data_IF_402620134040
#
_entry.id   IF_402620134040
#
_cell.length_a   1.000
_cell.length_b   1.000
_cell.length_c   1.000
_cell.angle_alpha   90.00
_cell.angle_beta   90.00
_cell.angle_gamma   90.00
#
_symmetry.space_group_name_H-M   'P 1'
#
loop_
_entity.id
_entity.type
_entity.pdbx_description
1 polymer ?
#
# COMPACT_ATOMS: atom_id res chain seq x y z
N UNK A 1 4.03 -21.57 -4.12
CA UNK A 1 3.92 -20.08 -4.96
C UNK A 1 3.48 -18.74 -3.93
N UNK A 2 4.17 -18.08 -3.92
CA UNK A 2 3.86 -17.12 -2.32
C UNK A 2 2.40 -15.96 -2.87
N UNK A 3 1.70 -16.54 -1.82
CA UNK A 3 0.54 -15.67 -2.17
C UNK A 3 0.58 -14.36 -2.10
N UNK A 4 -0.45 -13.34 -2.45
CA UNK A 4 -0.42 -12.09 -2.77
C UNK A 4 -0.06 -11.17 -1.52
N UNK A 5 -0.33 -11.48 -0.31
CA UNK A 5 -0.06 -10.74 1.00
C UNK A 5 1.48 -11.09 1.11
N UNK A 6 1.97 -11.94 0.51
CA UNK A 6 3.61 -11.82 0.62
C UNK A 6 4.38 -11.40 0.10
N UNK A 7 4.01 -10.93 -1.38
CA UNK A 7 4.34 -10.43 -1.89
C UNK A 7 4.14 -8.81 -1.78
N UNK A 8 3.13 -8.08 -0.90
CA UNK A 8 2.81 -6.68 -0.16
C UNK A 8 3.65 -6.88 0.96
N UNK A 9 4.10 -7.83 1.33
CA UNK A 9 5.07 -8.08 2.22
C UNK A 9 6.61 -7.49 2.16
N UNK A 10 6.94 -8.20 1.32
CA UNK A 10 8.35 -8.19 0.72
C UNK A 10 8.21 -7.09 -0.31
N UNK A 11 7.38 -5.96 -0.84
CA UNK A 11 7.08 -4.76 -1.44
C UNK A 11 7.71 -2.96 -0.86
N UNK A 12 6.84 -3.97 0.83
CA UNK A 12 7.04 -2.96 1.92
C UNK A 12 8.67 -3.09 1.97
N UNK A 13 8.92 -4.08 2.75
CA UNK A 13 9.64 -4.46 2.94
C UNK A 13 11.03 -3.77 1.93
N UNK A 14 11.31 -4.27 0.92
CA UNK A 14 11.94 -3.79 0.06
C UNK A 14 11.82 -2.17 -0.72
N UNK A 15 10.57 -1.07 -0.34
CA UNK A 15 10.16 -0.18 -0.40
C UNK A 15 11.20 0.44 0.57
N UNK A 16 11.14 -0.03 2.18
CA UNK A 16 11.58 0.77 3.09
C UNK A 16 13.29 0.69 2.90
N UNK A 17 13.86 -0.50 2.57
CA UNK A 17 15.15 -0.68 2.21
C UNK A 17 16.10 0.16 1.19
N UNK A 18 14.90 1.04 -0.03
CA UNK A 18 15.40 1.61 -0.96
C UNK A 18 15.49 3.35 -0.45
N UNK A 19 14.42 3.41 0.24
CA UNK A 19 14.19 4.57 0.92
C UNK A 19 15.26 5.16 2.12
N UNK A 20 15.91 3.99 2.81
CA UNK A 20 16.91 4.35 3.48
C UNK A 20 18.29 4.41 2.72
N UNK A 21 18.33 4.16 1.70
CA UNK A 21 19.20 3.93 0.36
C UNK A 21 19.24 5.22 -0.06
N UNK A 22 18.72 6.28 0.35
CA UNK A 22 18.30 7.24 -0.51
C UNK A 22 17.65 7.60 -1.97
N UNK A 23 16.83 6.60 -2.18
CA UNK A 23 15.93 6.68 -3.42
C UNK A 23 14.89 7.73 -3.20
N UNK A 24 15.06 8.38 -4.33
CA UNK A 24 13.89 9.42 -4.77
C UNK A 24 12.77 9.41 -3.98
N UNK A 25 12.57 10.19 -3.04
CA UNK A 25 11.24 10.48 -1.88
C UNK A 25 10.47 12.18 -2.17
N UNK A 26 9.02 12.12 -2.36
CA UNK A 26 8.48 13.46 -2.92
C UNK A 26 6.88 12.96 -2.52
N UNK A 27 6.62 13.03 -0.83
CA UNK A 27 5.18 12.74 -0.56
C UNK A 27 3.89 13.43 -1.49
N UNK A 28 4.02 14.74 -2.39
CA UNK A 28 3.05 15.22 -3.16
C UNK A 28 3.51 14.83 -4.52
N UNK A 29 4.10 13.29 -4.79
CA UNK A 29 3.90 12.92 -6.26
C UNK A 29 3.86 11.03 -6.03
N UNK A 30 2.57 11.30 -6.77
CA UNK A 30 1.65 9.80 -6.54
C UNK A 30 3.07 8.82 -6.70
N UNK A 31 4.27 8.20 -7.84
CA UNK A 31 5.01 7.56 -7.72
C UNK A 31 6.23 7.48 -6.69
N UNK A 32 6.23 8.74 -5.97
CA UNK A 32 7.43 8.50 -5.37
C UNK A 32 7.35 8.99 -3.77
N UNK A 33 5.90 9.19 -3.20
CA UNK A 33 5.09 8.92 -1.87
C UNK A 33 5.35 7.21 -1.27
N UNK A 34 5.00 7.60 -0.25
CA UNK A 34 5.44 6.23 0.64
C UNK A 34 4.20 4.93 -0.22
N UNK A 35 3.19 5.46 -0.64
CA UNK A 35 2.15 4.37 -1.14
C UNK A 35 3.17 3.87 -2.86
N UNK A 36 3.35 5.26 -3.34
CA UNK A 36 3.94 4.97 -4.66
C UNK A 36 5.27 4.16 -4.68
N UNK A 37 6.30 4.23 -3.48
CA UNK A 37 7.32 2.86 -3.94
C UNK A 37 6.85 1.81 -3.40
N UNK A 38 5.76 1.20 -2.64
CA UNK A 38 5.34 0.15 -2.49
C UNK A 38 4.59 -0.37 -4.00
N UNK A 39 3.79 0.45 -4.60
CA UNK A 39 3.83 0.52 -6.15
C UNK A 39 4.01 0.08 -7.07
N UNK A 40 5.55 0.65 -7.27
CA UNK A 40 6.66 0.21 -7.93
C UNK A 40 7.14 -1.16 -7.66
N UNK A 41 6.89 -1.46 -6.66
CA UNK A 41 7.82 -2.88 -6.05
C UNK A 41 6.72 -4.22 -6.56
N UNK A 42 5.36 -3.59 -5.71
CA UNK A 42 4.30 -4.30 -5.69
C UNK A 42 3.44 -5.09 -7.17
N UNK A 43 3.81 -3.74 -7.82
CA UNK A 43 3.04 -3.91 -9.71
C UNK A 43 4.18 -3.71 -10.29
N UNK A 44 5.61 -3.64 -10.15
CA UNK A 44 6.85 -4.04 -11.48
C UNK A 44 6.63 -2.75 -11.99
N UNK A 45 6.08 -0.98 -11.28
CA UNK A 45 6.07 0.40 -12.24
C UNK A 45 6.61 0.82 -11.72
N UNK A 46 7.45 1.90 -13.21
CA UNK A 46 8.33 3.01 -12.30
C UNK A 46 7.55 4.11 -11.99
N UNK A 47 7.78 4.78 -11.23
CA UNK A 47 7.47 6.42 -10.61
C UNK A 47 6.70 7.09 -11.98
N UNK A 48 7.38 7.26 -13.04
CA UNK A 48 6.31 7.81 -13.90
C UNK A 48 5.63 7.17 -14.43
N UNK A 49 5.61 5.78 -14.53
CA UNK A 49 4.32 5.29 -15.19
C UNK A 49 3.31 5.07 -14.18
N UNK A 50 3.37 5.30 -12.55
CA UNK A 50 2.52 5.34 -12.19
C UNK A 50 2.25 6.59 -12.03
N UNK A 51 2.90 7.72 -12.09
CA UNK A 51 2.54 9.35 -12.47
C UNK A 51 1.76 9.44 -13.51
N UNK A 52 1.94 9.26 -14.44
CA UNK A 52 1.01 9.01 -16.10
C UNK A 52 -0.35 7.95 -15.70
N UNK A 53 -0.06 7.19 -15.16
CA UNK A 53 -1.49 6.39 -14.78
C UNK A 53 -2.54 7.40 -13.62
N UNK A 54 -2.00 8.30 -13.14
CA UNK A 54 -3.22 9.88 -12.26
C UNK A 54 -3.24 10.75 -13.08
N UNK A 55 -2.78 11.12 -14.37
CA UNK A 55 -2.77 12.23 -15.02
C UNK A 55 -3.78 12.77 -14.97
N UNK A 56 -5.30 12.39 -15.41
CA UNK A 56 -6.13 12.64 -15.47
C UNK A 56 -7.18 13.49 -14.25
N UNK A 57 -6.37 13.12 -12.91
CA UNK A 57 -6.81 13.77 -11.45
C UNK A 57 -6.33 14.08 -10.06
N UNK A 58 -6.96 13.62 -9.27
CA UNK A 58 -6.47 14.76 -8.70
C UNK A 58 -5.07 13.22 -7.81
N UNK A 59 -3.74 13.92 -7.69
CA UNK A 59 -3.09 13.03 -7.28
C UNK A 59 -2.95 12.68 -5.98
N UNK A 60 -3.70 12.45 -5.15
CA UNK A 60 -3.77 11.63 -3.96
C UNK A 60 -4.21 10.05 -3.40
N UNK A 61 -3.77 9.18 -3.13
CA UNK A 61 -4.02 7.44 -3.16
C UNK A 61 -5.04 7.45 -2.38
N UNK A 62 -5.20 8.62 -1.52
CA UNK A 62 -6.41 8.01 -0.63
C UNK A 62 -7.85 8.52 -1.05
N UNK A 63 -7.82 9.95 -1.94
CA UNK A 63 -9.01 10.08 -2.60
C UNK A 63 -9.45 9.12 -3.65
N UNK A 64 -8.54 8.76 -4.61
CA UNK A 64 -8.75 7.45 -5.68
C UNK A 64 -9.29 6.29 -5.05
N UNK A 65 -8.52 5.97 -4.25
CA UNK A 65 -8.80 4.85 -3.60
C UNK A 65 -10.36 4.91 -2.96
N UNK A 66 -10.80 5.52 -1.98
CA UNK A 66 -12.11 5.69 -1.73
C UNK A 66 -12.86 5.95 -2.87
N UNK A 67 -12.59 6.41 -4.01
CA UNK A 67 -13.58 6.25 -5.40
C UNK A 67 -13.67 5.16 -6.15
N UNK A 68 -12.48 4.10 -6.22
CA UNK A 68 -12.64 2.93 -6.74
C UNK A 68 -12.81 2.25 -6.04
N UNK A 69 -12.93 2.12 -4.59
CA UNK A 69 -13.17 0.94 -3.41
C UNK A 69 -15.01 1.25 -3.39
N UNK A 70 -15.59 2.30 -3.39
CA UNK A 70 -16.79 2.82 -2.94
C UNK A 70 -17.70 2.11 -4.16
N UNK A 71 -17.27 2.79 -5.49
CA UNK A 71 -17.92 2.04 -6.81
C UNK A 71 -17.83 0.29 -6.76
N UNK A 72 -16.87 -0.10 -6.07
CA UNK A 72 -16.62 -1.54 -6.13
C UNK A 72 -17.52 -2.28 -5.46
N UNK A 73 -18.27 -1.54 -4.19
CA UNK A 73 -19.65 -2.39 -3.31
C UNK A 73 -20.73 -2.86 -4.70
N UNK A 74 -20.95 -3.25 -5.55
CA UNK A 74 -21.87 -4.05 -5.87
C UNK A 74 -21.32 -5.12 -6.89
N UNK A 75 -22.36 -6.21 -6.87
CA UNK A 75 -22.42 -6.64 -7.84
C UNK A 75 -22.92 -6.09 -9.80
N UNK A 76 -22.83 -5.30 -9.77
CA UNK A 76 -23.04 -4.51 -10.93
C UNK A 76 -22.06 -5.01 -12.41
N UNK A 77 -22.15 -4.86 -13.47
CA UNK A 77 -21.46 -4.38 -14.11
C UNK A 77 -20.24 -3.03 -14.17
N UNK A 78 -19.32 -2.76 -13.49
CA UNK A 78 -18.43 -1.89 -13.58
C UNK A 78 -18.20 -0.60 -14.54
N UNK A 79 -19.52 0.34 -14.09
CA UNK A 79 -19.70 1.54 -14.49
C UNK A 79 -18.43 2.89 -14.08
N UNK A 80 -17.05 2.52 -15.11
CA UNK A 80 -16.18 3.36 -14.57
C UNK A 80 -16.03 4.60 -13.86
N UNK A 81 -15.48 4.43 -12.51
CA UNK A 81 -15.14 5.54 -11.71
C UNK A 81 -14.16 6.49 -12.42
N UNK A 82 -13.35 7.62 -12.15
CA UNK A 82 -12.40 8.37 -12.71
C UNK A 82 -10.81 7.63 -12.95
N UNK A 83 -11.03 6.92 -11.79
CA UNK A 83 -10.08 6.40 -11.33
C UNK A 83 -9.67 5.19 -11.59
N UNK A 84 -10.96 4.53 -12.46
CA UNK A 84 -10.75 3.12 -12.99
C UNK A 84 -10.93 3.05 -14.47
N UNK A 85 -10.90 4.27 -15.42
CA UNK A 85 -10.39 4.55 -16.22
C UNK A 85 -9.08 4.91 -16.73
N UNK A 86 -8.31 5.52 -15.91
CA UNK A 86 -6.67 5.69 -15.65
C UNK A 86 -6.12 4.49 -16.49
N UNK A 87 -5.08 5.48 -17.49
CA UNK A 87 -4.18 4.35 -17.92
C UNK A 87 -2.92 4.90 -18.27
N UNK A 88 -1.62 4.08 -17.90
CA UNK A 88 -0.54 4.55 -18.40
C UNK A 88 -0.30 4.04 -19.52
N UNK A 89 0.05 4.66 -20.69
CA UNK A 89 -0.26 4.64 -22.45
C UNK A 89 1.68 3.78 -22.26
N UNK A 90 2.56 4.21 -21.81
CA UNK A 90 3.71 3.25 -21.70
C UNK A 90 3.54 2.24 -20.85
N UNK A 91 3.43 1.71 -20.28
CA UNK A 91 3.20 0.55 -19.34
C UNK A 91 2.32 -0.55 -19.56
N UNK A 92 1.59 0.09 -20.44
CA UNK A 92 0.05 -0.56 -20.78
C UNK A 92 -0.78 -1.35 -19.68
N UNK A 93 -0.85 -0.64 -18.56
CA UNK A 93 -1.16 -0.74 -17.42
C UNK A 93 -2.49 0.12 -17.17
N UNK A 94 -4.32 -0.67 -16.68
CA UNK A 94 -4.77 0.56 -15.87
C UNK A 94 -4.30 0.95 -14.05
N UNK A 95 -5.02 1.86 -13.87
CA UNK A 95 -4.57 2.38 -12.45
C UNK A 95 -5.57 1.45 -11.74
N UNK A 96 -6.65 0.76 -12.26
CA UNK A 96 -7.84 -0.26 -11.56
C UNK A 96 -6.65 -1.35 -11.27
N UNK A 97 -5.28 -1.82 -12.38
CA UNK A 97 -4.86 -2.68 -11.96
C UNK A 97 -4.31 -3.21 -10.66
N UNK A 98 -3.34 -1.60 -10.23
CA UNK A 98 -2.83 -1.87 -8.95
C UNK A 98 -4.08 -1.64 -7.59
N UNK A 99 -5.14 -1.05 -8.19
CA UNK A 99 -6.13 -1.65 -7.16
C UNK A 99 -6.32 -2.87 -6.44
N UNK A 100 -6.93 -3.52 -7.53
CA UNK A 100 -7.35 -4.81 -7.86
C UNK A 100 -6.04 -5.75 -7.16
N UNK A 101 -4.52 -5.68 -7.60
CA UNK A 101 -3.50 -5.99 -6.57
C UNK A 101 -3.68 -5.67 -5.16
N UNK A 102 -4.15 -4.64 -4.51
CA UNK A 102 -4.05 -3.90 -3.23
C UNK A 102 -5.16 -4.71 -2.80
N UNK A 103 -6.29 -4.98 -3.15
CA UNK A 103 -7.42 -5.75 -2.74
C UNK A 103 -7.09 -7.12 -2.72
N UNK A 104 -6.59 -8.01 -4.00
CA UNK A 104 -5.74 -9.03 -3.77
C UNK A 104 -4.87 -9.61 -3.02
N UNK A 105 -4.23 -8.37 -1.80
CA UNK A 105 -3.35 -8.48 -0.77
C UNK A 105 -3.80 -7.95 0.65
N UNK A 106 -5.25 -7.80 0.32
CA UNK A 106 -5.82 -7.60 1.45
C UNK A 106 -5.84 -6.04 1.85
N UNK A 107 -5.34 -5.13 1.04
CA UNK A 107 -5.49 -4.03 1.31
C UNK A 107 -6.63 -3.55 0.67
N UNK A 108 -7.67 -2.12 1.47
CA UNK A 108 -8.56 -1.77 1.25
C UNK A 108 -8.37 -0.40 1.27
N UNK A 109 -9.04 0.81 0.73
CA UNK A 109 -9.02 2.03 0.49
C UNK A 109 -8.28 2.98 1.90
N UNK A 110 -8.96 2.53 3.30
CA UNK A 110 -8.64 2.91 4.72
C UNK A 110 -7.42 2.40 4.57
N UNK A 111 -6.48 1.17 4.14
CA UNK A 111 -5.62 0.69 4.40
C UNK A 111 -4.13 1.84 3.49
N UNK A 112 -4.79 2.09 2.24
CA UNK A 112 -4.08 3.04 1.81
C UNK A 112 -3.83 4.66 1.55
N UNK A 113 -4.77 4.89 2.63
CA UNK A 113 -4.80 6.33 2.90
C UNK A 113 -4.33 6.55 4.45
N UNK A 114 -3.80 5.31 5.34
CA UNK A 114 -3.27 5.29 5.96
C UNK A 114 -1.88 5.31 5.99
N UNK A 115 -1.23 4.21 4.93
CA UNK A 115 0.04 3.92 4.14
C UNK A 115 -0.31 5.59 3.75
N UNK A 116 -0.56 6.63 3.03
CA UNK A 116 0.15 7.55 2.86
C UNK A 116 0.32 8.69 3.49
N UNK A 117 -0.58 8.54 4.29
CA UNK A 117 -0.46 9.65 5.70
C UNK A 117 0.41 9.26 6.91
N UNK A 118 1.08 7.89 7.04
CA UNK A 118 1.85 6.99 7.99
C UNK A 118 1.15 7.01 9.41
N UNK A 119 -0.63 6.84 9.12
CA UNK A 119 -1.60 6.72 10.34
C UNK A 119 -2.27 5.34 10.71
N UNK A 120 -1.66 4.36 10.28
CA UNK A 120 -2.23 2.70 10.56
C UNK A 120 -2.06 3.60 11.87
N UNK A 121 -3.41 2.84 13.11
CA UNK A 121 -3.10 2.35 14.17
C UNK A 121 -2.27 1.39 14.88
N UNK A 122 -2.57 -0.02 14.18
CA UNK A 122 -1.53 -1.17 14.70
C UNK A 122 -0.50 -1.02 14.42
N UNK A 123 0.09 -0.18 13.28
CA UNK A 123 1.68 0.11 12.45
C UNK A 123 2.20 1.01 14.00
N UNK A 124 1.31 2.11 14.05
CA UNK A 124 1.73 2.83 15.11
C UNK A 124 2.10 2.69 16.62
N UNK A 125 1.17 1.48 16.64
CA UNK A 125 2.12 0.95 17.75
C UNK A 125 2.63 0.11 18.09
N UNK A 126 3.56 0.09 17.12
CA UNK A 126 4.70 -1.35 16.96
C UNK A 126 6.08 0.02 17.42
N UNK A 127 5.90 1.43 17.39
CA UNK A 127 6.40 2.64 16.93
C UNK A 127 7.13 3.02 18.53
N UNK A 128 8.29 2.80 19.15
CA UNK A 128 8.25 3.34 20.08
C UNK A 128 8.42 5.19 20.19
N UNK A 129 7.60 5.56 21.43
CA UNK A 129 7.38 7.41 21.44
C UNK A 129 9.25 7.35 21.75
N UNK A 130 9.40 8.81 21.67
CA UNK A 130 8.74 9.91 20.88
C UNK A 130 8.61 9.72 19.77
N UNK A 131 9.15 8.70 19.01
CA UNK A 131 9.17 8.94 17.49
C UNK A 131 8.09 8.50 16.62
N UNK A 132 6.68 7.83 17.40
CA UNK A 132 5.31 7.78 16.61
C UNK A 132 4.93 8.57 16.62
N UNK A 133 5.12 9.63 17.50
CA UNK A 133 4.48 11.42 17.36
C UNK A 133 5.08 12.41 16.46
N UNK A 134 6.35 11.88 16.35
CA UNK A 134 7.22 12.52 15.35
C UNK A 134 7.23 12.27 13.97
N UNK A 135 6.62 11.06 12.90
CA UNK A 135 6.65 10.93 11.66
C UNK A 135 6.34 12.33 10.96
N UNK A 136 7.02 12.27 10.03
CA UNK A 136 6.87 13.31 9.00
C UNK A 136 6.67 12.63 7.64
N UNK A 137 5.17 12.29 6.64
CA UNK A 137 5.05 11.84 6.23
C UNK A 137 5.86 12.53 4.89
N UNK A 138 6.68 13.53 4.77
CA UNK A 138 7.67 13.99 3.82
C UNK A 138 9.19 14.47 4.07
N UNK A 139 9.30 13.05 5.53
CA UNK A 139 10.42 12.63 5.30
C UNK A 139 10.92 11.37 4.67
N UNK A 140 11.28 10.88 4.34
CA UNK A 140 12.00 9.05 3.50
C UNK A 140 12.14 8.18 4.56
N UNK A 141 13.18 8.39 5.54
CA UNK A 141 13.65 7.58 6.51
C UNK A 141 12.29 7.53 7.68
N UNK A 142 11.16 8.45 7.91
CA UNK A 142 9.86 8.16 8.51
C UNK A 142 8.84 7.17 8.05
N UNK A 143 8.94 7.15 6.49
CA UNK A 143 8.29 6.32 5.59
C UNK A 143 8.59 5.08 5.64
N UNK A 144 10.53 5.57 5.53
CA UNK A 144 11.02 3.69 5.36
C UNK A 144 10.29 3.13 6.96
N UNK A 145 10.63 3.55 7.80
CA UNK A 145 10.81 3.39 9.62
C UNK A 145 8.91 2.43 9.24
N UNK A 146 7.90 3.42 9.04
CA UNK A 146 6.79 3.37 8.99
C UNK A 146 6.34 1.73 7.88
N UNK A 147 6.95 1.81 6.78
CA UNK A 147 6.79 0.84 5.89
C UNK A 147 7.40 -0.77 6.06
N UNK A 148 8.62 -0.71 6.60
CA UNK A 148 9.23 -2.11 7.44
C UNK A 148 8.46 -2.38 8.91
N UNK A 149 7.88 -1.05 9.45
CA UNK A 149 6.82 -1.43 10.59
C UNK A 149 6.13 -2.34 10.08
N UNK A 150 5.34 -1.57 9.24
CA UNK A 150 3.65 -2.12 8.69
C UNK A 150 4.14 -3.72 7.96
N UNK A 151 5.55 -4.16 7.56
CA UNK A 151 5.29 -5.63 7.21
C UNK A 151 5.83 -6.07 7.82
N UNK A 152 6.42 -5.57 9.15
CA UNK A 152 6.36 -6.62 10.48
C UNK A 152 4.80 -6.98 11.45
N UNK A 153 4.09 -5.85 11.06
CA UNK A 153 2.56 -6.14 11.31
C UNK A 153 1.88 -7.17 10.63
N UNK A 154 1.96 -7.03 9.10
CA UNK A 154 1.20 -8.32 8.51
C UNK A 154 1.65 -9.52 8.62
N UNK A 155 3.12 -9.63 8.76
CA UNK A 155 3.87 -11.05 9.06
C UNK A 155 3.35 -11.54 10.53
N UNK A 156 3.36 -10.79 11.27
CA UNK A 156 2.72 -11.61 12.81
C UNK A 156 1.52 -11.80 12.82
N UNK A 157 0.73 -11.05 12.22
CA UNK A 157 -0.98 -11.79 12.23
C UNK A 157 -0.96 -13.10 11.09
N UNK A 158 0.56 -13.11 10.55
CA UNK A 158 -0.54 -14.75 9.61
C UNK A 158 0.33 -15.75 11.15
N UNK A 159 1.37 -15.48 11.87
CA UNK A 159 1.62 -16.80 13.32
C UNK A 159 0.81 -16.73 13.87
N UNK A 160 -0.08 -15.34 14.52
CA UNK A 160 -1.51 -15.49 15.28
C UNK A 160 -2.29 -16.50 14.59
N UNK A 161 -2.84 -16.63 13.27
CA UNK A 161 -3.81 -17.13 12.83
C UNK A 161 -3.41 -18.35 12.64
N UNK A 162 -2.22 -19.13 12.59
CA UNK A 162 -1.99 -20.54 12.77
C UNK A 162 -1.98 -21.46 13.65
N UNK A 163 -2.04 -20.66 14.97
CA UNK A 163 -1.82 -21.71 16.23
C UNK A 163 -3.20 -21.25 17.06
N UNK A 164 -4.54 -21.18 16.77
CA UNK A 164 -5.91 -21.32 17.22
C UNK A 164 -6.22 -22.74 16.68
N UNK A 165 -6.01 -23.03 16.41
CA UNK A 165 -6.53 -24.56 15.71
C UNK A 165 -6.04 -25.78 16.26
N UNK A 166 -5.04 -25.80 17.02
CA UNK A 166 -5.16 -27.02 18.04
C UNK A 166 -5.72 -26.87 19.58
N UNK A 167 -7.07 -27.66 19.86
CA UNK A 167 -7.67 -28.26 20.62
C UNK A 167 -7.06 -29.69 20.89
N UNK A 168 -6.49 -30.27 21.65
CA UNK A 168 -6.15 -31.65 22.06
C UNK A 168 -7.14 -31.55 22.82
N UNK A 169 -8.52 -32.52 21.93
CA UNK A 169 -9.76 -33.11 22.24
C UNK A 169 -8.94 -34.15 23.57
N UNK A 170 -9.58 -34.24 24.80
CA UNK A 170 -9.73 -34.92 25.90
C UNK A 170 -9.65 -35.94 25.80
N UNK A 171 -9.27 -36.37 26.81
CA UNK A 171 -8.87 -38.11 27.00
C UNK A 171 -10.37 -38.75 27.30
#
# INVERSE_FOLDING_TARGET
MNTMRERLIAALESAADALDRGERYEWGHVGRCAVGHVVQRLASMSDREIFAAFERTVGQWREHAAEYFDAAVGDEPLATTESQRDWCATAGRPLAEIYRLFHAAGVDAAAIGHMEFLSDPRVLAEIPPPKRWKLRRSDPHDAALYLRTYARVLASERTSTSTRDYSPESV
#
